data_IF_593426044231
#
_entry.id   IF_593426044231
#
_cell.length_a   1.000
_cell.length_b   1.000
_cell.length_c   1.000
_cell.angle_alpha   90.00
_cell.angle_beta   90.00
_cell.angle_gamma   90.00
#
_symmetry.space_group_name_H-M   'P 1'
#
loop_
_entity.id
_entity.type
_entity.pdbx_description
1 polymer ?
#
# COMPACT_ATOMS: atom_id res chain seq x y z
N UNK A 1 -16.85 28.28 58.71
CA UNK A 1 -17.16 27.04 58.24
C UNK A 1 -17.14 27.58 56.87
N UNK A 2 -16.15 27.60 55.92
CA UNK A 2 -16.32 27.93 54.25
C UNK A 2 -16.14 26.86 53.73
N UNK A 3 -17.60 26.61 52.59
CA UNK A 3 -17.76 25.95 51.76
C UNK A 3 -17.37 26.38 50.32
N UNK A 4 -16.07 25.39 49.87
CA UNK A 4 -15.65 25.49 48.61
C UNK A 4 -16.22 24.76 47.56
N UNK A 5 -16.20 25.73 46.32
CA UNK A 5 -17.40 25.02 45.18
C UNK A 5 -16.76 23.81 44.64
N UNK A 6 -17.49 22.63 44.33
CA UNK A 6 -17.49 21.75 43.49
C UNK A 6 -17.02 22.35 42.01
N UNK A 7 -15.74 22.01 41.33
CA UNK A 7 -15.85 22.14 39.90
C UNK A 7 -16.51 21.06 39.40
N UNK A 8 -17.24 21.58 38.48
CA UNK A 8 -18.20 20.41 37.50
C UNK A 8 -17.17 20.50 36.06
N UNK A 9 -16.53 18.97 36.08
CA UNK A 9 -16.04 18.87 35.16
C UNK A 9 -16.89 18.41 33.96
N UNK A 10 -16.55 19.82 32.68
CA UNK A 10 -17.83 19.33 31.65
C UNK A 10 -16.74 17.79 31.15
N UNK A 11 -17.82 16.72 30.70
CA UNK A 11 -17.66 15.89 30.28
C UNK A 11 -17.44 16.18 28.67
N UNK A 12 -16.25 16.33 28.25
CA UNK A 12 -16.10 16.11 27.09
C UNK A 12 -17.06 15.14 25.86
N UNK A 13 -17.84 15.47 25.28
CA UNK A 13 -18.49 14.66 24.71
C UNK A 13 -17.30 13.70 23.58
N UNK A 14 -18.13 12.36 24.08
CA UNK A 14 -17.33 11.08 22.76
C UNK A 14 -17.38 11.88 21.51
N UNK A 15 -16.45 12.63 20.24
CA UNK A 15 -16.54 12.63 19.38
C UNK A 15 -17.36 11.79 18.27
N UNK A 16 -18.79 12.23 18.03
CA UNK A 16 -19.14 10.98 16.89
C UNK A 16 -17.43 10.80 15.90
N UNK A 17 -17.44 9.20 15.75
CA UNK A 17 -16.64 8.58 14.68
C UNK A 17 -17.38 9.20 13.32
N UNK A 18 -17.30 10.12 12.71
CA UNK A 18 -17.80 10.12 11.40
C UNK A 18 -16.84 9.57 10.09
N UNK A 19 -17.89 8.87 9.69
CA UNK A 19 -17.18 7.43 8.44
C UNK A 19 -16.92 8.91 7.25
N UNK A 20 -15.69 9.30 6.95
CA UNK A 20 -15.05 10.14 5.81
C UNK A 20 -15.03 9.11 4.83
N UNK A 21 -16.36 9.21 3.38
CA UNK A 21 -16.09 8.62 2.64
C UNK A 21 -15.27 8.70 1.52
N UNK A 22 -14.81 9.81 1.29
CA UNK A 22 -13.91 10.25 0.30
C UNK A 22 -11.95 9.65 0.47
N UNK A 23 -12.08 8.87 1.52
CA UNK A 23 -10.51 8.80 1.73
C UNK A 23 -10.59 7.35 1.75
N UNK A 24 -9.60 6.28 1.14
CA UNK A 24 -8.47 5.50 0.90
C UNK A 24 -7.26 5.84 1.47
N UNK A 25 -6.78 4.21 2.11
CA UNK A 25 -5.71 3.90 2.61
C UNK A 25 -5.19 2.26 1.78
N UNK A 26 -4.50 2.01 1.17
CA UNK A 26 -3.77 1.49 0.00
C UNK A 26 -2.66 0.91 0.45
N UNK A 27 -2.27 0.46 1.07
CA UNK A 27 -1.08 -1.03 1.21
C UNK A 27 -0.83 -1.41 -0.27
N UNK A 28 0.85 -0.94 -0.40
CA UNK A 28 1.59 -1.69 -2.12
C UNK A 28 2.23 -2.56 -1.16
N UNK A 29 2.05 -3.98 -1.67
CA UNK A 29 2.65 -5.15 -1.76
C UNK A 29 3.71 -5.37 -3.10
N UNK A 30 5.05 -5.56 -2.78
CA UNK A 30 5.68 -5.78 -4.15
C UNK A 30 6.82 -6.50 -3.88
N UNK A 31 7.51 -7.21 -4.69
CA UNK A 31 8.86 -7.76 -4.88
C UNK A 31 9.73 -6.69 -5.02
N UNK A 32 10.98 -7.01 -4.41
CA UNK A 32 11.98 -5.93 -4.87
C UNK A 32 12.48 -5.71 -6.14
N UNK A 33 12.50 -4.77 -6.68
CA UNK A 33 12.74 -4.54 -8.01
C UNK A 33 11.35 -4.93 -9.30
N UNK A 34 10.17 -4.57 -8.63
CA UNK A 34 9.20 -4.78 -9.23
C UNK A 34 8.49 -3.00 -9.79
N UNK A 35 9.26 -2.55 -9.04
CA UNK A 35 8.82 -1.20 -10.00
C UNK A 35 8.26 -0.20 -9.08
N UNK A 36 8.06 -0.99 -7.41
CA UNK A 36 7.47 -0.14 -6.73
C UNK A 36 7.45 1.72 -6.56
N UNK A 37 8.79 1.80 -6.50
CA UNK A 37 9.14 3.40 -6.15
C UNK A 37 8.46 3.75 -7.08
N UNK A 38 8.86 3.35 -8.45
CA UNK A 38 8.76 4.18 -9.46
C UNK A 38 7.18 4.70 -9.57
N UNK A 39 6.26 3.44 -9.39
CA UNK A 39 5.06 3.20 -9.52
C UNK A 39 4.44 4.67 -8.43
N UNK A 40 4.93 4.72 -7.35
CA UNK A 40 4.52 6.14 -6.45
C UNK A 40 4.98 6.88 -7.11
N UNK A 41 6.26 7.22 -7.33
CA UNK A 41 6.85 8.57 -7.90
C UNK A 41 5.73 8.78 -9.19
N UNK A 42 5.55 7.95 -10.06
CA UNK A 42 4.41 8.17 -10.97
C UNK A 42 3.05 8.95 -10.46
N UNK A 43 2.66 8.35 -9.85
CA UNK A 43 1.42 8.37 -9.12
C UNK A 43 0.59 9.95 -8.17
N UNK A 44 2.22 9.75 -7.72
CA UNK A 44 2.40 11.50 -7.12
C UNK A 44 2.67 12.30 -8.04
N UNK A 45 3.07 12.24 -9.57
CA UNK A 45 3.61 13.51 -10.40
C UNK A 45 2.60 13.40 -11.38
N UNK A 46 1.55 12.57 -11.71
CA UNK A 46 0.11 12.66 -11.75
C UNK A 46 -1.06 13.23 -11.21
N UNK A 47 -0.93 13.03 -10.13
CA UNK A 47 -1.98 13.40 -8.87
C UNK A 47 -1.85 15.20 -8.61
N UNK A 48 -0.91 15.87 -9.27
CA UNK A 48 -0.15 17.46 -9.36
C UNK A 48 0.33 17.69 -8.03
N UNK A 49 0.36 16.67 -6.93
CA UNK A 49 0.67 17.33 -5.54
C UNK A 49 2.31 17.93 -5.92
N UNK A 50 3.18 18.03 -6.94
CA UNK A 50 3.76 18.60 -7.11
C UNK A 50 3.64 20.13 -8.13
N UNK A 51 3.85 21.07 -7.59
CA UNK A 51 4.42 22.42 -8.47
C UNK A 51 4.69 22.51 -10.06
N UNK A 52 4.13 22.66 -10.98
CA UNK A 52 4.92 22.94 -12.17
C UNK A 52 6.19 22.75 -12.36
N UNK A 53 6.85 23.26 -11.40
CA UNK A 53 8.33 24.00 -11.66
C UNK A 53 9.08 23.55 -10.46
N UNK A 54 8.48 22.51 -9.88
CA UNK A 54 9.39 22.03 -8.51
C UNK A 54 10.21 20.87 -9.43
N UNK A 55 11.49 20.79 -9.10
CA UNK A 55 12.35 19.78 -9.50
C UNK A 55 12.13 18.28 -8.53
N UNK A 56 11.66 17.40 -8.89
CA UNK A 56 10.89 16.20 -8.22
C UNK A 56 12.09 15.30 -8.00
N UNK A 57 12.91 15.10 -6.94
CA UNK A 57 13.81 14.33 -6.53
C UNK A 57 13.27 13.02 -6.89
N UNK A 58 13.86 12.03 -8.00
CA UNK A 58 13.76 10.74 -8.08
C UNK A 58 13.50 9.81 -6.53
N UNK A 59 12.98 8.88 -6.37
CA UNK A 59 12.84 8.05 -5.44
C UNK A 59 12.35 9.13 -3.52
N UNK A 60 11.59 10.09 -4.32
CA UNK A 60 10.58 10.21 -3.18
C UNK A 60 10.58 9.77 -1.83
N UNK A 61 9.80 8.21 -2.05
CA UNK A 61 9.67 7.47 -0.94
C UNK A 61 10.84 6.81 0.12
N UNK A 62 11.99 6.90 -0.98
CA UNK A 62 13.40 6.29 -0.51
C UNK A 62 14.43 7.76 0.05
N UNK A 63 13.77 8.22 1.28
CA UNK A 63 14.72 8.99 1.55
C UNK A 63 16.15 8.30 2.47
N UNK A 64 16.26 7.17 2.94
CA UNK A 64 17.08 7.20 3.54
C UNK A 64 18.38 6.70 2.58
N UNK A 65 19.72 6.74 3.04
CA UNK A 65 20.75 6.20 2.31
C UNK A 65 21.04 4.90 1.83
N UNK A 66 20.67 4.26 3.21
CA UNK A 66 20.55 3.00 2.82
C UNK A 66 19.64 2.16 2.03
N UNK A 67 18.56 2.34 1.83
CA UNK A 67 16.82 2.21 1.31
C UNK A 67 17.97 2.38 -0.46
N UNK A 68 18.46 4.11 -0.46
CA UNK A 68 18.44 3.89 -2.01
C UNK A 68 19.94 3.66 -2.42
N UNK A 69 20.98 3.00 -1.59
CA UNK A 69 21.94 2.17 -2.39
C UNK A 69 21.58 0.36 -2.82
N UNK A 70 20.73 -0.08 -1.66
CA UNK A 70 20.10 -1.35 -1.87
C UNK A 70 18.80 -1.51 -2.83
N UNK A 71 18.23 -0.10 -2.92
CA UNK A 71 17.12 -0.51 -4.11
C UNK A 71 16.03 -0.64 -3.06
N UNK A 72 15.97 -1.08 -1.75
CA UNK A 72 14.94 -1.85 -1.16
C UNK A 72 14.17 -0.46 -0.18
N UNK A 73 12.92 -0.90 0.20
CA UNK A 73 12.25 -0.19 0.86
C UNK A 73 12.33 -1.08 2.60
N UNK A 74 13.30 0.02 3.24
CA UNK A 74 12.97 -0.81 5.02
C UNK A 74 12.23 -0.34 5.85
N UNK A 75 11.72 1.04 5.69
CA UNK A 75 11.14 1.80 6.69
C UNK A 75 9.29 1.65 6.26
N UNK A 76 8.17 1.24 6.40
CA UNK A 76 7.02 1.88 5.91
C UNK A 76 6.43 3.41 5.39
N UNK A 77 6.01 4.02 4.80
CA UNK A 77 6.25 5.34 4.62
C UNK A 77 4.68 5.38 3.78
N UNK A 78 3.89 6.89 4.17
CA UNK A 78 2.84 7.48 3.82
C UNK A 78 2.95 8.21 3.24
N UNK A 79 2.28 8.36 2.14
CA UNK A 79 2.37 9.44 1.06
C UNK A 79 0.56 9.32 0.85
N UNK A 80 0.26 10.59 -0.06
CA UNK A 80 -1.15 10.39 -0.41
C UNK A 80 -1.31 11.40 -1.64
N UNK A 81 -1.89 11.23 -2.48
CA UNK A 81 -2.30 11.33 -3.83
C UNK A 81 -4.00 11.70 -3.66
N UNK A 82 -4.34 12.76 -4.94
CA UNK A 82 -5.71 13.14 -4.69
C UNK A 82 -6.28 12.57 -6.12
N UNK A 83 -7.03 11.65 -5.99
CA UNK A 83 -7.74 11.64 -7.38
C UNK A 83 -9.61 12.30 -7.12
N UNK A 84 -9.85 13.26 -8.57
CA UNK A 84 -11.10 13.61 -8.16
C UNK A 84 -11.11 14.52 -6.79
N UNK A 85 -12.34 14.35 -5.81
CA UNK A 85 -12.64 14.23 -4.71
C UNK A 85 -11.66 13.42 -3.41
N UNK A 86 -11.26 12.02 -4.33
CA UNK A 86 -11.05 11.60 -3.07
C UNK A 86 -9.62 11.20 -2.76
N UNK A 87 -8.90 10.94 -1.45
CA UNK A 87 -7.88 11.14 -1.47
C UNK A 87 -7.58 9.81 -0.89
N UNK A 88 -6.05 9.24 -1.79
CA UNK A 88 -6.06 8.14 -1.63
C UNK A 88 -4.52 8.18 -0.76
N UNK A 89 -4.28 7.91 0.85
CA UNK A 89 -3.10 7.53 1.65
C UNK A 89 -2.76 6.23 0.99
N UNK A 90 -1.35 6.25 0.14
CA UNK A 90 -0.25 5.18 -0.02
C UNK A 90 0.69 5.02 0.87
N UNK A 91 -0.05 3.39 1.47
CA UNK A 91 0.93 3.03 2.39
C UNK A 91 2.00 1.70 2.02
N UNK A 92 3.43 1.93 2.05
CA UNK A 92 4.45 1.56 1.47
C UNK A 92 4.79 0.35 2.57
N UNK A 93 5.18 -0.92 2.24
CA UNK A 93 5.11 -1.81 2.83
C UNK A 93 6.35 -2.50 2.51
N UNK A 94 7.03 -2.83 3.44
CA UNK A 94 8.58 -3.83 3.86
C UNK A 94 8.29 -4.72 2.64
N UNK A 95 9.30 -4.82 1.71
CA UNK A 95 9.27 -6.12 0.67
C UNK A 95 9.38 -7.18 1.12
N UNK A 96 10.45 -7.37 2.67
CA UNK A 96 11.21 -8.58 2.79
C UNK A 96 9.87 -9.18 4.45
N UNK A 97 10.09 -10.53 4.01
CA UNK A 97 9.91 -11.17 5.34
C UNK A 97 10.30 -10.96 6.77
N UNK A 98 11.44 -10.37 6.71
CA UNK A 98 12.07 -10.31 8.27
C UNK A 98 11.28 -9.05 8.91
N UNK A 99 10.74 -8.59 8.23
CA UNK A 99 9.48 -7.25 8.97
C UNK A 99 8.04 -7.54 8.73
N UNK A 100 7.54 -8.82 9.44
CA UNK A 100 6.46 -9.54 9.40
C UNK A 100 5.55 -8.62 10.57
N UNK A 101 5.75 -8.15 11.67
CA UNK A 101 5.13 -7.12 12.43
C UNK A 101 5.19 -5.91 11.87
N UNK A 102 5.56 -5.35 10.96
CA UNK A 102 5.97 -3.96 10.16
C UNK A 102 4.69 -4.19 9.18
N UNK A 103 4.37 -5.06 8.35
CA UNK A 103 3.62 -5.58 7.65
C UNK A 103 2.49 -5.79 8.19
N UNK A 104 1.63 -6.52 9.20
CA UNK A 104 0.66 -6.49 9.90
C UNK A 104 0.20 -5.35 10.36
N UNK A 105 0.94 -4.47 10.97
CA UNK A 105 0.27 -2.76 11.51
C UNK A 105 -0.04 -1.84 10.18
N UNK A 106 0.75 -2.10 8.87
CA UNK A 106 0.56 -1.81 7.64
C UNK A 106 -0.61 -2.43 7.15
N UNK A 107 -1.03 -3.22 7.26
CA UNK A 107 -2.40 -4.35 6.62
C UNK A 107 -3.63 -3.53 7.30
N UNK A 108 -3.24 -3.45 8.87
CA UNK A 108 -4.52 -2.78 9.56
C UNK A 108 -4.44 -1.42 9.67
N UNK A 109 -3.98 -0.99 8.90
CA UNK A 109 -4.34 0.40 8.44
C UNK A 109 -5.07 0.66 6.58
N UNK A 110 -4.71 -0.37 6.27
CA UNK A 110 -4.99 -0.56 4.72
C UNK A 110 -6.59 -0.65 5.14
N UNK A 111 -7.13 -0.58 3.89
CA UNK A 111 -9.08 -0.69 3.19
C UNK A 111 -8.71 -1.59 2.40
N UNK A 112 -7.80 -1.74 1.61
CA UNK A 112 -7.49 -2.61 0.26
C UNK A 112 -6.00 -2.41 0.08
N UNK A 113 -5.37 -3.92 -1.02
CA UNK A 113 -3.86 -4.07 -1.38
C UNK A 113 -4.15 -3.85 -2.55
N UNK A 114 -2.62 -3.18 -3.15
CA UNK A 114 -2.26 -3.03 -4.42
C UNK A 114 -1.10 -4.28 -4.40
N UNK A 115 -1.42 -5.26 -4.92
CA UNK A 115 -0.21 -6.03 -5.68
C UNK A 115 0.37 -6.38 -6.94
N UNK A 116 1.48 -5.44 -6.55
CA UNK A 116 2.69 -4.90 -8.10
C UNK A 116 3.18 -5.83 -8.32
N UNK A 117 3.00 -6.64 -9.58
CA UNK A 117 4.08 -7.89 -10.02
C UNK A 117 4.65 -7.45 -11.04
N UNK A 118 5.90 -7.70 -11.68
CA UNK A 118 7.12 -7.84 -12.75
C UNK A 118 6.07 -8.69 -13.99
N UNK A 119 5.62 -8.26 -15.10
CA UNK A 119 4.91 -9.10 -16.11
C UNK A 119 6.18 -10.28 -16.57
N UNK A 120 7.78 -10.15 -16.14
CA UNK A 120 8.48 -11.20 -16.99
C UNK A 120 8.76 -12.44 -15.75
N UNK A 121 9.06 -12.04 -14.12
CA UNK A 121 9.56 -12.32 -13.03
C UNK A 121 8.23 -12.80 -12.69
N UNK A 122 6.93 -12.76 -12.59
CA UNK A 122 6.09 -13.08 -11.98
C UNK A 122 5.89 -12.96 -10.41
N UNK A 123 5.09 -14.21 -9.81
CA UNK A 123 4.57 -14.36 -8.03
C UNK A 123 6.07 -14.73 -7.66
N UNK A 124 6.47 -13.97 -6.75
CA UNK A 124 7.66 -14.43 -5.80
C UNK A 124 7.29 -14.74 -4.70
N UNK A 125 8.54 -15.83 -4.04
CA UNK A 125 8.45 -16.61 -2.47
C UNK A 125 7.92 -15.50 -1.49
N UNK A 126 8.70 -13.91 -1.65
CA UNK A 126 8.58 -12.74 -0.76
C UNK A 126 7.02 -12.34 -0.23
N UNK A 127 6.91 -12.15 -2.18
CA UNK A 127 4.93 -11.64 -2.18
C UNK A 127 3.99 -12.64 -1.43
N UNK A 128 4.10 -13.85 -1.48
CA UNK A 128 3.34 -14.76 -1.02
C UNK A 128 2.92 -14.82 0.27
N UNK A 129 4.49 -14.41 1.06
CA UNK A 129 4.04 -14.09 2.59
C UNK A 129 2.81 -13.02 3.00
N UNK A 130 3.38 -11.93 2.26
CA UNK A 130 2.18 -10.20 2.24
C UNK A 130 0.82 -10.68 2.17
N UNK A 131 0.61 -11.30 0.89
CA UNK A 131 -0.15 -11.54 0.10
C UNK A 131 -1.25 -12.32 1.32
N UNK A 132 -0.51 -13.48 2.11
CA UNK A 132 -1.27 -14.53 2.31
C UNK A 132 -1.84 -13.76 3.66
N UNK A 133 -0.86 -13.04 4.77
CA UNK A 133 -1.34 -12.10 5.19
C UNK A 133 -2.38 -10.89 4.95
N UNK A 134 -2.52 -10.37 3.77
CA UNK A 134 -3.68 -9.06 3.79
C UNK A 134 -4.70 -10.58 3.00
N UNK A 135 -4.73 -11.71 2.47
CA UNK A 135 -6.20 -12.42 2.47
C UNK A 135 -6.47 -12.46 4.25
N UNK A 136 -5.97 -13.70 5.03
CA UNK A 136 -6.13 -13.77 6.21
C UNK A 136 -6.77 -12.62 6.67
N UNK A 137 -6.56 -10.93 6.21
CA UNK A 137 -7.09 -10.30 7.19
C UNK A 137 -8.54 -9.56 6.41
N UNK A 138 -8.91 -10.28 5.39
CA UNK A 138 -10.07 -9.93 4.60
C UNK A 138 -9.61 -8.93 3.87
N UNK A 139 -8.82 -8.57 3.22
CA UNK A 139 -8.05 -7.30 2.25
C UNK A 139 -8.58 -7.87 0.71
N UNK A 140 -9.23 -6.60 -0.06
CA UNK A 140 -9.35 -6.84 -1.14
C UNK A 140 -8.57 -6.38 -1.71
N UNK A 141 -7.22 -7.52 -3.13
CA UNK A 141 -6.20 -6.87 -3.35
C UNK A 141 -6.99 -6.55 -4.80
N UNK A 142 -5.80 -5.41 -5.55
CA UNK A 142 -5.79 -4.83 -6.97
C UNK A 142 -4.55 -5.05 -7.51
N UNK A 143 -5.04 -6.06 -8.83
CA UNK A 143 -3.56 -6.37 -9.41
C UNK A 143 -2.55 -5.22 -10.21
N UNK A 144 -1.65 -5.16 -10.26
CA UNK A 144 -1.12 -4.78 -11.39
C UNK A 144 0.27 -5.37 -11.74
N UNK A 145 -0.12 -5.74 -13.20
CA UNK A 145 1.27 -6.33 -13.77
C UNK A 145 1.94 -5.33 -14.54
N UNK A 146 3.32 -4.87 -14.30
CA UNK A 146 4.35 -4.07 -14.09
C UNK A 146 5.10 -4.60 -15.35
N UNK A 147 5.78 -3.45 -15.96
CA UNK A 147 7.12 -3.86 -16.87
C UNK A 147 6.79 -4.55 -18.32
N UNK A 148 5.47 -4.10 -18.61
CA UNK A 148 4.96 -5.03 -19.73
C UNK A 148 5.46 -4.49 -21.47
N UNK A 149 6.42 -3.43 -20.99
CA UNK A 149 7.20 -2.90 -22.04
C UNK A 149 8.67 -4.10 -22.36
N UNK A 150 9.16 -4.67 -21.20
CA UNK A 150 10.16 -5.60 -21.46
C UNK A 150 9.67 -6.75 -22.72
N UNK A 151 10.99 -6.73 -23.37
CA UNK A 151 11.31 -8.24 -24.31
C UNK A 151 10.94 -9.43 -23.01
N UNK A 152 9.97 -10.13 -23.71
CA UNK A 152 9.55 -11.64 -23.02
C UNK A 152 8.67 -11.34 -22.37
N UNK A 153 7.73 -10.66 -21.79
CA UNK A 153 7.20 -10.25 -20.90
C UNK A 153 5.91 -11.47 -21.21
N UNK A 154 5.14 -11.88 -20.17
CA UNK A 154 3.94 -12.33 -20.61
C UNK A 154 2.78 -12.34 -18.95
N UNK A 155 2.20 -11.05 -19.44
CA UNK A 155 1.52 -10.75 -18.76
C UNK A 155 -0.48 -11.45 -18.21
N UNK A 156 -0.52 -11.93 -19.25
CA UNK A 156 -1.85 -13.14 -19.03
C UNK A 156 -0.95 -14.49 -18.19
N UNK A 157 0.07 -14.71 -18.51
CA UNK A 157 0.65 -15.82 -17.57
C UNK A 157 0.55 -15.66 -15.96
N UNK A 158 1.20 -14.35 -15.90
CA UNK A 158 1.65 -13.69 -14.64
C UNK A 158 0.02 -13.46 -14.20
N UNK A 159 -0.81 -12.93 -14.68
CA UNK A 159 -1.95 -12.80 -14.31
C UNK A 159 -2.84 -14.52 -13.99
N UNK A 160 -2.73 -15.16 -14.52
CA UNK A 160 -3.44 -16.43 -14.04
C UNK A 160 -1.82 -17.11 -13.16
N UNK A 161 -0.78 -16.99 -13.11
CA UNK A 161 0.24 -17.52 -11.57
C UNK A 161 -0.21 -16.30 -10.46
N UNK A 162 -0.66 -15.07 -10.36
CA UNK A 162 -1.53 -14.56 -9.65
C UNK A 162 -2.70 -15.01 -8.86
N UNK A 163 -3.29 -15.76 -9.76
CA UNK A 163 -5.11 -16.19 -9.36
C UNK A 163 -4.58 -17.30 -8.68
N UNK A 164 -4.03 -18.28 -9.17
CA UNK A 164 -3.32 -19.37 -8.93
C UNK A 164 -2.70 -19.16 -7.11
N UNK A 165 -1.64 -18.53 -7.69
CA UNK A 165 -1.24 -17.91 -5.46
C UNK A 165 -2.38 -17.56 -4.88
N UNK A 166 -3.67 -16.73 -5.09
CA UNK A 166 -4.26 -16.58 -4.60
C UNK A 166 -5.05 -18.01 -4.11
N UNK A 167 -5.46 -18.27 -5.23
CA UNK A 167 -6.21 -19.30 -4.84
C UNK A 167 -5.62 -20.04 -3.78
N UNK A 168 -4.49 -20.64 -4.08
CA UNK A 168 -3.76 -21.53 -2.66
C UNK A 168 -3.55 -21.08 -1.84
N UNK A 169 -3.68 -19.79 -1.33
CA UNK A 169 -3.55 -19.11 -0.03
C UNK A 169 -5.32 -19.30 0.42
N UNK A 170 -6.39 -19.59 -0.10
CA UNK A 170 -7.87 -19.52 0.27
C UNK A 170 -7.88 -18.68 0.77
N UNK A 171 -8.32 -17.70 -0.89
CA UNK A 171 -8.99 -16.13 -0.93
C UNK A 171 -10.31 -16.77 -1.57
N UNK A 172 -11.00 -15.67 -0.62
CA UNK A 172 -12.52 -15.81 -1.21
C UNK A 172 -13.05 -15.19 -2.42
N UNK A 173 -14.20 -15.88 -2.84
CA UNK A 173 -14.52 -15.53 -4.16
C UNK A 173 -14.98 -13.98 -4.38
N UNK A 174 -15.42 -13.11 -3.61
CA UNK A 174 -14.68 -11.61 -3.25
C UNK A 174 -13.28 -11.31 -3.64
N UNK A 175 -12.39 -11.88 -3.39
CA UNK A 175 -10.56 -11.63 -3.51
C UNK A 175 -10.19 -12.10 -4.64
N UNK A 176 -10.87 -13.28 -5.16
CA UNK A 176 -10.70 -13.56 -6.61
C UNK A 176 -11.02 -13.01 -7.54
N UNK A 177 -12.01 -11.85 -7.34
CA UNK A 177 -12.80 -11.12 -8.43
C UNK A 177 -11.78 -9.88 -8.45
N UNK A 178 -10.45 -9.77 -8.55
CA UNK A 178 -9.66 -8.98 -8.72
C UNK A 178 -9.87 -8.22 -10.31
N UNK A 179 -9.28 -6.72 -10.26
CA UNK A 179 -8.82 -6.03 -11.15
C UNK A 179 -7.36 -5.55 -11.59
#
# INVERSE_FOLDING_TARGET
MQTVPFFGGTKKGFGMITKKENIRNIAIIAHVDHGKTTLVDELLKQSGVFRQNQAVQERVMDSNDIERERGITILSKNTAVYYKDTKINIIDTPGHADFGGEVERVLNMADGVLLLVDAFEGTMPQTRFVLQKAIEMGKKPVVVVNKVDKQNCRPDEVNEQVFDLMFSLNATEDQLDFK
#
